data_IF_257454927779
#
_entry.id   IF_257454927779
#
_cell.length_a   1.000
_cell.length_b   1.000
_cell.length_c   1.000
_cell.angle_alpha   90.00
_cell.angle_beta   90.00
_cell.angle_gamma   90.00
#
_symmetry.space_group_name_H-M   'P 1'
#
loop_
_entity.id
_entity.type
_entity.pdbx_description
1 polymer ?
#
# COMPACT_ATOMS: atom_id res chain seq x y z
N UNK A 1 -27.27 48.16 -33.52
CA UNK A 1 -27.93 47.42 -32.63
C UNK A 1 -26.45 46.49 -33.09
N UNK A 2 -24.85 46.93 -32.43
CA UNK A 2 -24.13 45.56 -31.68
C UNK A 2 -24.53 44.66 -31.26
N UNK A 3 -24.27 43.40 -31.97
CA UNK A 3 -24.79 42.10 -30.48
C UNK A 3 -22.99 41.87 -30.24
N UNK A 4 -22.71 41.97 -28.94
CA UNK A 4 -21.37 41.71 -28.22
C UNK A 4 -21.25 39.97 -28.02
N UNK A 5 -20.61 38.88 -29.13
CA UNK A 5 -20.54 37.81 -28.54
C UNK A 5 -19.31 37.98 -27.23
N UNK A 6 -20.02 37.38 -26.22
CA UNK A 6 -19.05 36.69 -25.25
C UNK A 6 -18.48 35.39 -24.99
N UNK A 7 -16.97 35.21 -25.20
CA UNK A 7 -15.97 34.54 -25.69
C UNK A 7 -16.52 33.00 -24.81
N UNK A 8 -16.66 31.84 -24.91
CA UNK A 8 -16.98 30.71 -24.19
C UNK A 8 -15.96 30.17 -24.09
N UNK A 9 -15.08 30.38 -22.86
CA UNK A 9 -13.78 29.63 -22.39
C UNK A 9 -14.15 28.60 -21.59
N UNK A 10 -14.64 27.33 -22.65
CA UNK A 10 -14.78 25.99 -22.18
C UNK A 10 -13.82 25.30 -21.82
N UNK A 11 -13.28 25.36 -20.04
CA UNK A 11 -12.51 24.36 -19.65
C UNK A 11 -12.99 22.70 -20.03
N UNK A 12 -12.54 22.43 -21.27
CA UNK A 12 -12.02 21.01 -21.56
C UNK A 12 -11.69 20.12 -20.98
N UNK A 13 -12.71 19.73 -19.72
CA UNK A 13 -12.11 18.08 -18.75
C UNK A 13 -11.99 17.59 -19.56
N UNK A 14 -10.98 16.98 -19.38
CA UNK A 14 -10.51 15.67 -20.35
C UNK A 14 -11.16 14.78 -19.13
N UNK A 15 -12.27 14.09 -19.74
CA UNK A 15 -13.14 13.52 -18.99
C UNK A 15 -12.14 11.89 -19.50
N UNK A 16 -11.10 11.56 -19.09
CA UNK A 16 -10.65 9.93 -18.89
C UNK A 16 -12.07 9.44 -18.40
N UNK A 17 -12.57 8.78 -19.03
CA UNK A 17 -13.55 7.55 -18.14
C UNK A 17 -12.49 6.56 -18.28
N UNK A 18 -12.00 6.51 -16.79
CA UNK A 18 -11.32 5.29 -16.62
C UNK A 18 -12.72 4.00 -16.38
N UNK A 19 -12.22 3.12 -17.79
CA UNK A 19 -12.96 2.36 -17.78
C UNK A 19 -12.42 1.38 -16.72
N UNK A 20 -13.35 0.98 -15.39
CA UNK A 20 -13.14 0.11 -14.58
C UNK A 20 -13.14 -1.14 -15.02
N UNK A 21 -12.45 -1.55 -15.49
CA UNK A 21 -12.12 -3.18 -15.78
C UNK A 21 -12.87 -4.11 -15.27
N UNK A 22 -13.87 -4.54 -15.57
CA UNK A 22 -15.47 -5.45 -15.25
C UNK A 22 -14.84 -7.12 -15.03
N UNK A 23 -14.44 -6.81 -13.61
CA UNK A 23 -13.96 -8.32 -13.01
C UNK A 23 -13.69 -8.51 -11.70
N UNK A 24 -13.50 -9.91 -10.99
CA UNK A 24 -12.77 -9.67 -9.60
C UNK A 24 -11.85 -9.32 -9.56
N UNK A 25 -11.04 -8.69 -8.67
CA UNK A 25 -9.54 -9.01 -8.57
C UNK A 25 -8.74 -9.82 -8.60
N UNK A 26 -7.40 -9.82 -8.92
CA UNK A 26 -6.45 -10.79 -9.70
C UNK A 26 -4.97 -10.46 -8.48
N UNK A 27 -5.46 -9.43 -7.91
CA UNK A 27 -4.03 -9.03 -6.91
C UNK A 27 -4.87 -8.40 -5.42
N UNK A 28 -4.23 -8.59 -4.57
CA UNK A 28 -4.36 -8.03 -3.39
C UNK A 28 -2.89 -6.82 -3.52
N UNK A 29 -3.44 -5.66 -2.95
CA UNK A 29 -2.67 -4.72 -2.58
C UNK A 29 -2.72 -3.79 -0.98
N UNK A 30 -2.01 -4.96 0.26
CA UNK A 30 -2.56 -5.07 1.25
C UNK A 30 -1.31 -4.08 1.70
N UNK A 31 -1.68 -2.59 2.46
CA UNK A 31 -1.41 -1.95 3.39
C UNK A 31 -1.03 -2.00 4.53
N UNK A 32 -0.41 -2.37 5.27
CA UNK A 32 -0.03 -2.53 6.58
C UNK A 32 -0.30 -1.05 7.59
N UNK A 33 -1.02 -1.37 8.71
CA UNK A 33 -1.05 -0.22 9.84
C UNK A 33 -2.02 -0.96 10.66
N UNK A 34 -1.95 0.18 11.88
CA UNK A 34 -2.92 0.20 13.06
C UNK A 34 -4.03 1.22 12.62
N UNK A 35 -5.55 0.65 13.16
CA UNK A 35 -6.56 1.42 12.69
C UNK A 35 -6.67 2.35 14.09
N UNK A 36 -6.92 3.50 13.97
CA UNK A 36 -7.23 4.66 14.99
C UNK A 36 -6.44 5.69 14.95
N UNK A 37 -6.67 7.01 15.51
CA UNK A 37 -6.64 8.49 15.06
C UNK A 37 -4.85 8.38 15.66
N UNK A 38 -4.91 7.66 16.92
CA UNK A 38 -3.76 7.97 17.56
C UNK A 38 -2.12 7.11 16.95
N UNK A 39 -2.52 6.59 15.69
CA UNK A 39 -1.66 5.40 14.57
C UNK A 39 -1.49 6.24 13.27
N UNK A 40 -2.53 6.90 13.21
CA UNK A 40 -1.91 7.74 11.62
C UNK A 40 -1.05 7.93 11.33
N UNK A 41 -0.21 9.14 12.02
CA UNK A 41 1.71 9.38 11.83
C UNK A 41 2.37 8.54 12.68
N UNK A 42 2.59 7.18 12.83
CA UNK A 42 3.47 6.15 13.29
C UNK A 42 3.89 5.63 12.08
N UNK A 43 5.13 5.19 12.61
CA UNK A 43 6.40 4.45 11.69
C UNK A 43 5.10 2.98 10.89
N UNK A 44 4.61 2.15 12.14
CA UNK A 44 4.20 0.91 11.92
C UNK A 44 3.10 1.20 10.84
N UNK A 45 2.64 2.82 10.50
CA UNK A 45 0.97 2.96 9.26
C UNK A 45 1.37 3.44 8.18
N UNK A 46 3.01 3.22 8.27
CA UNK A 46 3.55 3.48 6.28
C UNK A 46 2.95 2.89 5.03
N UNK A 47 2.64 1.83 5.38
CA UNK A 47 1.64 1.19 4.23
C UNK A 47 0.34 2.17 4.77
N UNK A 48 -0.25 2.51 5.11
CA UNK A 48 -1.69 2.91 5.12
C UNK A 48 -1.47 4.54 5.01
N UNK A 49 -0.28 5.07 5.13
CA UNK A 49 -0.12 6.30 4.63
C UNK A 49 0.28 5.97 2.80
N UNK A 50 0.69 4.97 2.52
CA UNK A 50 1.12 4.77 1.12
C UNK A 50 -0.34 4.82 0.50
N UNK A 51 -1.22 3.86 1.00
CA UNK A 51 -2.67 3.63 0.34
C UNK A 51 -3.84 5.28 0.52
N UNK A 52 -3.86 5.95 1.61
CA UNK A 52 -4.02 7.41 1.43
C UNK A 52 -3.45 7.87 0.22
N UNK A 53 -1.85 8.15 0.29
CA UNK A 53 -1.64 8.92 -0.58
C UNK A 53 -1.90 8.17 -2.01
N UNK A 54 -2.23 7.17 -2.36
CA UNK A 54 -2.67 6.82 -3.35
C UNK A 54 -4.08 6.96 -3.58
N UNK A 55 -5.00 6.99 -2.87
CA UNK A 55 -6.47 7.27 -2.68
C UNK A 55 -6.59 8.80 -2.71
N UNK A 56 -6.05 9.63 -2.48
CA UNK A 56 -5.84 10.94 -2.74
C UNK A 56 -5.20 11.35 -4.07
N UNK A 57 -4.18 10.87 -5.10
CA UNK A 57 -3.59 11.00 -6.31
C UNK A 57 -4.45 10.40 -7.01
N UNK A 58 -5.29 9.49 -7.12
CA UNK A 58 -6.50 9.09 -7.74
C UNK A 58 -8.05 9.27 -8.01
N UNK A 59 -8.36 10.10 -6.97
CA UNK A 59 -9.62 10.52 -6.16
C UNK A 59 -10.48 9.19 -5.97
N UNK A 60 -9.73 8.64 -5.47
CA UNK A 60 -10.72 6.96 -4.83
C UNK A 60 -11.76 7.50 -3.84
N UNK A 61 -12.23 6.21 -3.75
CA UNK A 61 -13.24 5.98 -2.46
C UNK A 61 -12.95 4.77 -1.60
N UNK A 62 -12.01 4.71 -0.81
CA UNK A 62 -11.71 3.30 -0.35
C UNK A 62 -12.60 3.23 1.30
N UNK A 63 -13.69 3.46 1.04
CA UNK A 63 -14.31 3.35 2.45
C UNK A 63 -15.53 1.91 2.50
N UNK A 64 -15.25 1.40 1.53
CA UNK A 64 -16.02 -0.42 1.75
C UNK A 64 -15.65 -0.88 2.64
N UNK A 65 -15.68 -1.40 3.78
CA UNK A 65 -15.53 -2.09 5.04
C UNK A 65 -16.13 -4.01 4.78
N UNK A 66 -15.13 -4.37 4.48
CA UNK A 66 -15.24 -5.73 3.81
C UNK A 66 -13.42 -6.56 4.45
N UNK A 67 -13.71 -7.63 4.29
CA UNK A 67 -12.79 -8.51 5.21
C UNK A 67 -11.97 -7.93 6.54
N UNK A 68 -12.63 -7.40 7.47
CA UNK A 68 -12.37 -6.78 8.54
C UNK A 68 -11.10 -5.58 7.96
N UNK A 69 -11.21 -4.89 6.68
CA UNK A 69 -10.49 -3.81 6.05
C UNK A 69 -11.16 -3.19 5.37
N UNK A 70 -10.67 -1.83 5.11
CA UNK A 70 -11.01 -0.93 4.49
C UNK A 70 -10.67 -1.32 3.31
N UNK A 71 -11.22 -1.29 2.17
CA UNK A 71 -11.51 -2.05 0.21
C UNK A 71 -11.80 -1.12 -0.70
N UNK A 72 -10.96 -0.86 -1.63
CA UNK A 72 -11.49 -1.00 -3.10
C UNK A 72 -10.75 -1.67 -4.07
N UNK A 73 -12.05 -2.01 -5.05
CA UNK A 73 -11.62 -2.63 -5.83
C UNK A 73 -11.03 -1.41 -7.21
N UNK A 74 -9.28 -1.23 -7.62
CA UNK A 74 -9.46 -0.47 -8.27
C UNK A 74 -8.40 -0.96 -9.80
N UNK A 75 -8.30 -0.50 -10.60
CA UNK A 75 -7.31 -0.73 -11.67
C UNK A 75 -5.94 -0.38 -11.30
N UNK A 76 -4.46 -0.78 -11.49
CA UNK A 76 -3.21 -0.56 -11.07
C UNK A 76 -2.32 -1.64 -11.39
N UNK A 77 -1.63 -1.35 -12.52
CA UNK A 77 -0.79 -1.79 -13.26
C UNK A 77 -1.25 -2.85 -14.32
N UNK A 78 -2.38 -2.41 -14.46
CA UNK A 78 -3.37 -2.78 -15.74
C UNK A 78 -3.69 -4.16 -15.21
N UNK A 79 -3.99 -4.47 -13.96
CA UNK A 79 -4.84 -5.34 -13.09
C UNK A 79 -5.92 -4.88 -12.47
N UNK A 80 -7.25 -5.85 -12.05
CA UNK A 80 -8.35 -5.57 -10.98
C UNK A 80 -7.41 -5.97 -9.60
N UNK A 81 -7.20 -4.81 -9.21
CA UNK A 81 -6.22 -4.88 -7.64
C UNK A 81 -7.79 -4.50 -6.29
N UNK A 82 -7.45 -5.24 -5.28
CA UNK A 82 -8.15 -4.88 -4.24
C UNK A 82 -7.14 -4.33 -3.24
N UNK A 83 -7.40 -3.41 -3.30
CA UNK A 83 -6.10 -2.40 -2.28
C UNK A 83 -7.28 -2.24 -1.36
N UNK A 84 -6.08 -2.84 0.40
CA UNK A 84 -6.69 -3.37 1.48
C UNK A 84 -6.13 -2.85 2.25
N UNK A 85 -6.76 -2.01 3.52
CA UNK A 85 -6.57 -0.95 4.44
C UNK A 85 -6.69 -2.18 5.94
N UNK A 86 -6.16 -2.74 6.62
CA UNK A 86 -6.76 -4.09 7.04
C UNK A 86 -7.27 -2.96 8.82
N UNK A 87 -8.57 -3.28 8.78
CA UNK A 87 -8.73 -2.69 10.29
C UNK A 87 -8.68 -3.64 11.71
N UNK A 88 -8.10 -4.10 11.88
CA UNK A 88 -7.49 -5.05 12.64
C UNK A 88 -6.23 -4.54 13.37
N UNK A 89 -5.35 -4.95 14.81
CA UNK A 89 -4.53 -4.54 15.14
C UNK A 89 -3.03 -4.97 14.20
N UNK A 90 -2.48 -4.20 13.96
CA UNK A 90 -1.10 -5.27 13.17
C UNK A 90 -0.99 -6.47 13.14
N UNK A 91 -0.85 -7.18 14.39
CA UNK A 91 -0.63 -8.36 14.74
C UNK A 91 -1.71 -9.55 14.21
N UNK A 92 -2.78 -8.85 13.98
CA UNK A 92 -4.19 -9.86 13.06
C UNK A 92 -4.31 -9.47 11.92
N UNK A 93 -3.68 -8.97 10.97
CA UNK A 93 -3.66 -8.35 10.04
C UNK A 93 -3.66 -8.96 8.82
N UNK A 94 -3.05 -10.54 9.06
CA UNK A 94 -3.38 -11.92 8.28
C UNK A 94 -4.79 -12.61 7.96
N UNK A 95 -5.87 -12.19 9.13
CA UNK A 95 -7.23 -12.44 9.08
C UNK A 95 -7.88 -12.19 8.14
N UNK A 96 -7.19 -10.52 7.95
CA UNK A 96 -7.86 -9.89 6.95
C UNK A 96 -8.02 -10.41 5.36
N UNK A 97 -6.34 -10.41 5.04
CA UNK A 97 -5.80 -10.68 4.34
C UNK A 97 -5.92 -12.12 3.52
N UNK A 98 -5.92 -13.45 4.38
CA UNK A 98 -6.01 -14.47 4.41
C UNK A 98 -7.55 -14.64 4.17
N UNK A 99 -8.52 -14.23 4.43
CA UNK A 99 -10.22 -14.05 4.02
C UNK A 99 -10.07 -13.53 2.82
N UNK A 100 -9.81 -12.64 2.53
CA UNK A 100 -10.27 -11.81 1.11
C UNK A 100 -9.20 -12.70 0.24
N UNK A 101 -7.93 -13.04 0.04
CA UNK A 101 -7.27 -14.21 -0.40
C UNK A 101 -7.96 -15.67 -0.65
N UNK A 102 -8.60 -16.24 0.01
CA UNK A 102 -9.86 -17.16 -0.29
C UNK A 102 -10.59 -17.11 -0.70
N UNK A 103 -11.20 -16.05 -0.44
CA UNK A 103 -13.35 -15.65 -1.18
C UNK A 103 -12.52 -15.23 -2.36
N UNK A 104 -11.68 -14.80 -3.30
CA UNK A 104 -11.30 -14.23 -4.41
C UNK A 104 -10.75 -15.11 -4.90
N UNK A 105 -9.88 -16.28 -4.88
CA UNK A 105 -8.95 -17.13 -4.94
C UNK A 105 -7.86 -16.84 -5.46
N UNK A 106 -7.17 -15.87 -4.84
CA UNK A 106 -5.84 -15.25 -5.19
C UNK A 106 -4.97 -16.12 -4.53
N UNK A 107 -4.21 -16.73 -5.36
CA UNK A 107 -2.48 -16.93 -4.74
C UNK A 107 -2.02 -16.06 -4.33
N UNK A 108 -1.24 -16.26 -3.13
CA UNK A 108 -0.16 -15.94 -2.31
C UNK A 108 1.08 -14.88 -2.90
N UNK A 109 1.80 -15.41 -4.23
CA UNK A 109 2.56 -14.20 -4.81
C UNK A 109 1.65 -13.45 -5.92
N UNK A 110 0.45 -13.16 -5.32
CA UNK A 110 -0.33 -12.07 -6.27
C UNK A 110 -0.72 -11.30 -4.65
N UNK A 111 0.05 -11.42 -3.14
CA UNK A 111 -0.51 -10.27 -2.85
C UNK A 111 0.69 -9.59 -2.49
N UNK A 112 0.35 -8.53 -2.30
CA UNK A 112 1.83 -7.57 -2.65
C UNK A 112 1.38 -6.73 -1.18
N UNK A 113 2.19 -6.48 -0.25
CA UNK A 113 2.09 -6.02 0.80
C UNK A 113 3.30 -5.16 1.00
N UNK A 114 2.83 -3.55 1.93
CA UNK A 114 3.78 -2.57 2.25
C UNK A 114 3.76 -2.35 3.23
N UNK A 115 4.99 -2.77 3.72
CA UNK A 115 5.17 -2.67 5.30
C UNK A 115 6.45 -1.87 5.61
N UNK A 116 6.70 -1.34 7.14
CA UNK A 116 7.75 -0.72 7.48
C UNK A 116 9.06 -1.51 7.49
N UNK A 117 9.93 -1.22 7.97
CA UNK A 117 11.21 -2.38 7.74
C UNK A 117 12.37 -1.17 9.17
N UNK A 118 12.50 -1.61 10.11
CA UNK A 118 13.45 -0.86 11.70
C UNK A 118 14.92 -1.30 10.32
N UNK A 119 15.37 -2.59 10.16
CA UNK A 119 16.51 -2.47 9.23
C UNK A 119 17.02 -1.88 8.31
N UNK A 120 16.18 -1.11 7.62
CA UNK A 120 16.80 -0.42 6.68
C UNK A 120 16.53 1.33 6.89
N UNK A 121 17.44 2.16 6.26
CA UNK A 121 17.71 3.33 6.57
C UNK A 121 15.89 4.04 6.18
N UNK A 122 15.88 4.70 6.77
CA UNK A 122 15.07 6.22 6.77
C UNK A 122 14.74 6.15 4.97
N UNK A 123 13.58 6.23 4.34
CA UNK A 123 13.26 6.52 2.91
C UNK A 123 14.16 5.36 1.92
N UNK A 124 14.86 4.60 1.93
CA UNK A 124 14.88 3.20 1.82
C UNK A 124 13.86 2.56 1.22
N UNK A 125 14.06 1.69 -0.08
CA UNK A 125 12.85 0.78 -0.21
C UNK A 125 14.07 -0.84 -0.26
N UNK A 126 13.15 -1.55 -0.66
CA UNK A 126 13.68 -2.74 -0.35
C UNK A 126 12.04 -3.94 -1.07
N UNK A 127 12.24 -4.02 -2.38
CA UNK A 127 11.38 -5.24 -2.68
C UNK A 127 11.79 -6.49 -2.46
N UNK A 128 11.19 -7.58 -2.10
CA UNK A 128 11.66 -8.87 -2.07
C UNK A 128 10.16 -9.88 -2.04
N UNK A 129 10.08 -10.80 -3.23
CA UNK A 129 9.48 -12.08 -3.66
C UNK A 129 8.97 -12.81 -2.45
N UNK A 130 9.56 -13.26 -1.57
CA UNK A 130 9.94 -14.08 -0.78
C UNK A 130 10.34 -13.54 0.75
N UNK A 131 10.65 -14.43 2.14
CA UNK A 131 11.55 -14.36 3.13
C UNK A 131 10.35 -14.18 4.33
N UNK A 132 11.08 -14.32 5.64
CA UNK A 132 10.67 -14.34 6.78
C UNK A 132 9.74 -12.90 6.95
N UNK A 133 9.21 -12.96 8.44
CA UNK A 133 8.71 -11.97 8.62
C UNK A 133 9.71 -10.92 9.22
N UNK A 134 10.77 -10.88 9.37
CA UNK A 134 11.82 -10.00 10.29
C UNK A 134 11.57 -9.71 11.31
N UNK A 135 10.76 -9.83 12.34
CA UNK A 135 10.39 -9.48 13.09
C UNK A 135 8.99 -8.20 13.54
N UNK A 136 8.27 -8.28 11.69
CA UNK A 136 7.38 -7.57 11.82
C UNK A 136 5.78 -8.54 12.08
N UNK A 137 4.97 -8.12 13.05
CA UNK A 137 3.87 -8.94 13.85
C UNK A 137 3.03 -9.08 12.45
N UNK A 138 2.97 -8.06 11.84
CA UNK A 138 2.02 -8.42 10.55
C UNK A 138 2.28 -9.29 9.52
N UNK A 139 3.29 -9.14 8.99
CA UNK A 139 4.35 -9.60 8.03
C UNK A 139 4.38 -11.37 8.73
N UNK A 140 4.72 -11.91 10.02
CA UNK A 140 4.11 -12.80 10.88
C UNK A 140 3.04 -13.00 10.78
N UNK A 141 1.79 -12.51 10.70
CA UNK A 141 0.30 -13.44 10.80
C UNK A 141 -0.42 -13.45 9.51
N UNK A 142 0.28 -12.46 8.55
CA UNK A 142 -0.04 -12.83 7.02
C UNK A 142 0.53 -14.27 6.55
N UNK A 143 1.90 -14.60 6.96
CA UNK A 143 2.41 -15.78 7.02
C UNK A 143 1.93 -17.17 7.15
N UNK A 144 1.39 -16.71 8.51
CA UNK A 144 0.47 -17.92 8.82
C UNK A 144 -0.62 -17.97 8.61
N UNK A 145 -1.51 -16.86 8.14
CA UNK A 145 -2.66 -17.20 7.57
C UNK A 145 -2.48 -17.44 6.00
N UNK A 146 -1.86 -16.93 5.32
CA UNK A 146 -1.53 -17.95 3.78
C UNK A 146 -1.01 -18.78 3.36
N UNK A 147 -0.24 -19.66 4.84
CA UNK A 147 0.51 -20.77 5.34
C UNK A 147 1.82 -20.78 4.15
N UNK A 148 2.25 -19.62 3.56
CA UNK A 148 3.74 -19.73 3.02
C UNK A 148 4.27 -18.26 3.30
N UNK A 149 5.84 -17.91 3.02
CA UNK A 149 6.00 -16.93 3.10
C UNK A 149 6.68 -16.33 1.53
N UNK A 150 5.96 -17.18 0.69
CA UNK A 150 6.47 -16.96 -0.54
C UNK A 150 5.36 -15.70 -1.58
N UNK A 151 5.29 -14.44 -1.03
CA UNK A 151 4.59 -13.00 -1.56
C UNK A 151 5.09 -12.31 -1.57
N UNK A 152 4.96 -11.32 -2.44
CA UNK A 152 5.70 -9.82 -2.66
C UNK A 152 5.89 -8.63 -1.66
N UNK A 153 6.67 -8.21 -1.17
CA UNK A 153 6.28 -7.18 -0.27
C UNK A 153 7.29 -5.84 -0.42
N UNK A 154 6.85 -4.57 -0.49
CA UNK A 154 7.27 -3.64 -0.67
C UNK A 154 7.92 -3.25 0.54
N UNK A 155 9.09 -3.08 1.22
CA UNK A 155 9.25 -2.66 2.32
C UNK A 155 10.14 -1.21 2.52
N UNK A 156 9.88 -0.49 3.37
CA UNK A 156 10.03 0.78 3.42
C UNK A 156 10.86 1.32 5.26
N UNK A 157 11.98 1.81 4.82
CA UNK A 157 13.09 1.40 5.97
C UNK A 157 12.32 3.09 6.80
N UNK A 158 12.06 3.16 7.81
CA UNK A 158 11.80 3.83 9.31
C UNK A 158 12.57 3.85 9.51
N UNK A 159 14.13 3.45 9.70
CA UNK A 159 15.45 3.73 10.43
C UNK A 159 15.29 2.57 11.54
N UNK A 160 16.39 3.11 12.43
CA UNK A 160 17.10 1.52 13.71
C UNK A 160 15.88 2.44 14.22
N UNK A 161 15.61 1.50 15.14
CA UNK A 161 15.25 1.99 16.53
C UNK A 161 16.36 2.14 17.89
N UNK A 162 15.98 3.44 18.16
CA UNK A 162 16.79 3.98 19.46
C UNK A 162 16.42 3.58 20.91
N UNK A 163 15.66 3.26 21.08
CA UNK A 163 14.85 2.38 21.98
C UNK A 163 14.23 1.40 21.91
N UNK A 164 13.11 0.57 22.44
CA UNK A 164 12.11 -0.20 22.37
C UNK A 164 11.83 -0.46 21.28
N UNK A 165 11.75 -1.52 20.63
CA UNK A 165 11.30 -1.55 19.06
C UNK A 165 9.66 -1.38 18.91
N UNK A 166 8.94 -1.42 20.17
CA UNK A 166 7.42 -1.10 19.88
C UNK A 166 7.32 0.06 20.26
N UNK A 167 7.51 0.68 20.89
CA UNK A 167 7.77 2.11 21.39
C UNK A 167 8.38 3.17 19.96
N UNK A 168 9.51 2.63 19.21
CA UNK A 168 9.48 3.07 17.98
C UNK A 168 8.55 3.14 17.18
N UNK A 169 8.42 2.03 16.48
CA UNK A 169 7.30 1.85 15.55
C UNK A 169 5.79 2.38 15.59
N UNK A 170 5.59 2.86 17.41
CA UNK A 170 4.51 2.94 17.28
C UNK A 170 4.84 4.52 17.46
N UNK A 171 5.76 4.79 17.30
CA UNK A 171 6.34 6.46 17.58
C UNK A 171 5.93 6.66 16.12
N UNK A 172 5.14 8.03 16.37
CA UNK A 172 5.36 9.18 15.05
C UNK A 172 6.41 9.82 14.69
N UNK A 173 6.96 9.53 12.94
CA UNK A 173 7.84 10.85 12.30
C UNK A 173 7.40 12.19 13.08
N UNK A 174 8.65 12.70 12.87
CA UNK A 174 9.61 13.89 13.44
C UNK A 174 9.00 14.58 11.93
N UNK A 175 9.11 15.77 12.22
CA UNK A 175 8.58 16.48 10.63
C UNK A 175 9.83 16.43 9.27
N UNK A 176 10.90 16.79 10.03
CA UNK A 176 12.26 16.60 8.37
C UNK A 176 11.81 14.62 8.53
N UNK A 177 11.72 13.53 9.43
CA UNK A 177 11.47 12.43 8.54
C UNK A 177 10.38 12.18 7.49
N UNK A 178 9.37 12.91 8.06
CA UNK A 178 8.12 13.17 7.49
C UNK A 178 8.32 13.40 5.73
N UNK A 179 9.02 14.56 5.57
CA UNK A 179 9.24 15.30 4.57
C UNK A 179 9.79 14.20 3.52
N UNK A 180 10.76 13.29 4.72
CA UNK A 180 11.71 12.30 3.20
C UNK A 180 10.92 11.01 2.80
N UNK A 181 10.09 10.56 4.37
CA UNK A 181 8.51 9.54 3.71
C UNK A 181 7.61 10.16 2.48
N UNK A 182 7.47 11.34 2.67
CA UNK A 182 6.38 11.70 1.96
C UNK A 182 6.98 11.36 0.43
N UNK A 183 8.54 11.63 0.20
CA UNK A 183 8.80 11.15 -1.10
C UNK A 183 9.44 9.99 -1.26
N UNK A 184 9.58 8.95 -0.72
CA UNK A 184 9.14 7.58 -0.48
C UNK A 184 7.91 6.65 -1.42
N UNK A 185 6.79 7.28 -0.57
CA UNK A 185 5.56 6.98 -0.69
C UNK A 185 4.87 6.40 -1.65
N UNK A 186 5.16 7.82 -3.22
CA UNK A 186 5.34 7.61 -4.40
C UNK A 186 6.18 6.33 -4.85
N UNK A 187 7.16 6.48 -4.84
CA UNK A 187 8.15 5.34 -5.15
C UNK A 187 7.85 3.72 -4.49
N UNK A 188 7.32 3.78 -3.56
CA UNK A 188 6.74 2.47 -2.67
C UNK A 188 5.27 1.74 -3.88
N UNK A 189 4.64 3.11 -3.94
CA UNK A 189 3.76 2.67 -5.14
C UNK A 189 4.20 2.51 -6.74
N UNK A 190 4.75 2.45 -6.92
CA UNK A 190 5.58 2.62 -8.15
C UNK A 190 5.95 1.08 -8.19
N UNK A 191 6.89 0.90 -7.09
CA UNK A 191 7.33 -0.34 -6.48
C UNK A 191 6.63 -1.49 -6.71
N UNK A 192 5.26 -1.32 -6.00
CA UNK A 192 3.71 -2.49 -6.42
C UNK A 192 3.37 -2.44 -7.71
N UNK A 193 3.48 -1.57 -8.37
CA UNK A 193 2.82 -1.42 -9.96
C UNK A 193 3.85 -1.87 -10.79
N UNK A 194 4.73 -1.59 -10.22
CA UNK A 194 6.25 -2.66 -10.99
C UNK A 194 6.31 -4.57 -10.44
N UNK A 195 5.97 -4.41 -9.95
CA UNK A 195 5.44 -5.63 -9.65
C UNK A 195 4.35 -6.67 -10.40
N UNK A 196 3.46 -6.65 -10.52
CA UNK A 196 2.10 -6.68 -11.32
C UNK A 196 2.85 -6.18 -12.89
N UNK A 197 3.15 -5.66 -13.16
CA UNK A 197 3.68 -5.30 -14.60
C UNK A 197 5.37 -6.07 -15.13
N UNK A 198 5.74 -5.96 -14.48
CA UNK A 198 6.86 -6.60 -15.00
C UNK A 198 7.65 -7.43 -14.01
N UNK A 199 6.71 -7.91 -13.16
CA UNK A 199 7.74 -8.95 -12.24
C UNK A 199 8.48 -9.02 -10.45
N UNK A 200 8.49 -9.14 -9.88
CA UNK A 200 8.94 -9.17 -8.74
C UNK A 200 10.62 -8.81 -8.72
N UNK A 201 11.65 -9.70 -9.82
CA UNK A 201 12.97 -9.44 -10.29
C UNK A 201 13.16 -7.75 -10.87
N UNK A 202 12.42 -7.40 -11.88
CA UNK A 202 12.28 -5.93 -12.28
C UNK A 202 12.81 -4.98 -10.80
N UNK A 203 11.36 -4.91 -10.20
CA UNK A 203 10.85 -4.19 -9.22
C UNK A 203 12.45 -3.99 -8.26
N UNK A 204 12.58 -5.61 -8.16
CA UNK A 204 14.34 -5.96 -7.76
C UNK A 204 15.17 -4.62 -7.67
N UNK A 205 15.44 -4.56 -9.24
CA UNK A 205 16.52 -4.60 -9.98
C UNK A 205 16.05 -2.70 -9.38
N UNK A 206 15.19 -1.96 -9.85
CA UNK A 206 14.88 -0.61 -10.08
C UNK A 206 14.41 -0.13 -8.84
N UNK A 207 14.68 -0.86 -7.87
CA UNK A 207 13.80 -0.08 -6.47
C UNK A 207 14.67 -0.26 -5.17
N UNK A 208 15.29 -1.54 -5.51
CA UNK A 208 16.66 -1.92 -4.35
C UNK A 208 17.60 -0.73 -4.06
N UNK A 209 17.50 -0.54 -2.71
CA UNK A 209 18.59 0.77 -3.12
C UNK A 209 18.48 2.19 -2.02
#
# INVERSE_FOLDING_TARGET
GARKKLPLTGKVRNIFMIFKKSGPPEWLLVCLGNYGKQYENTRHNIGFMAAERLIDKRDLRCNRLRFRALTEVIEFGGANVLLMMPQTYMNLSGEAVGEAARFYKIPADHVIVISDDISLPLGKLRVRGSGSAGGHNGLKNIIAHLGTDAFPRVKVGVGAPEHDIVDWVIGPFTANERKVIDGVLDRALDAAECIITDGVSAAQNRYNG
#
